data_IF_438579666600
#
_entry.id   IF_438579666600
#
_cell.length_a   1.000
_cell.length_b   1.000
_cell.length_c   1.000
_cell.angle_alpha   90.00
_cell.angle_beta   90.00
_cell.angle_gamma   90.00
#
_symmetry.space_group_name_H-M   'P 1'
#
loop_
_entity.id
_entity.type
_entity.pdbx_description
1 polymer ?
#
# COMPACT_ATOMS: atom_id res chain seq x y z
N UNK A 1 3.94 -14.85 -40.90
CA UNK A 1 5.15 -14.34 -39.92
C UNK A 1 4.68 -13.60 -39.21
N UNK A 2 3.73 -12.38 -39.14
CA UNK A 2 2.40 -11.34 -38.59
C UNK A 2 1.86 -11.79 -37.48
N UNK A 3 1.38 -13.56 -37.96
CA UNK A 3 0.53 -13.82 -36.66
C UNK A 3 1.17 -14.52 -35.26
N UNK A 4 2.40 -15.00 -35.18
CA UNK A 4 3.17 -15.33 -34.09
C UNK A 4 3.22 -14.26 -33.37
N UNK A 5 3.65 -12.72 -33.79
CA UNK A 5 3.77 -11.75 -32.41
C UNK A 5 2.35 -11.62 -31.59
N UNK A 6 1.00 -11.17 -32.50
CA UNK A 6 -0.08 -11.02 -32.01
C UNK A 6 -0.32 -12.17 -31.22
N UNK A 7 -0.30 -13.30 -31.33
CA UNK A 7 -0.60 -14.56 -30.96
C UNK A 7 0.14 -14.43 -28.65
N UNK A 8 1.75 -14.25 -29.14
CA UNK A 8 2.08 -13.93 -28.51
C UNK A 8 1.41 -12.87 -27.33
N UNK A 9 0.95 -11.69 -27.79
CA UNK A 9 0.91 -10.69 -27.29
C UNK A 9 -0.53 -11.10 -26.58
N UNK A 10 -1.58 -11.37 -27.30
CA UNK A 10 -2.60 -12.12 -26.89
C UNK A 10 -2.35 -13.04 -25.32
N UNK A 11 -1.24 -13.73 -25.67
CA UNK A 11 -1.24 -14.97 -24.47
C UNK A 11 -0.68 -14.17 -23.21
N UNK A 12 -0.38 -13.13 -23.44
CA UNK A 12 0.35 -11.97 -22.45
C UNK A 12 -0.94 -11.26 -21.35
N UNK A 13 -1.63 -10.96 -22.41
CA UNK A 13 -3.08 -10.32 -22.28
C UNK A 13 -4.11 -11.14 -21.46
N UNK A 14 -4.62 -12.23 -21.86
CA UNK A 14 -5.11 -13.55 -20.77
C UNK A 14 -4.25 -14.17 -20.08
N UNK A 15 -3.08 -14.02 -19.76
CA UNK A 15 -1.89 -14.67 -18.68
C UNK A 15 -2.57 -13.15 -17.46
N UNK A 16 -1.98 -12.00 -17.72
CA UNK A 16 -2.57 -10.96 -17.21
C UNK A 16 -3.98 -11.44 -16.85
N UNK A 17 -5.03 -11.23 -17.50
CA UNK A 17 -6.41 -11.10 -17.02
C UNK A 17 -6.66 -12.20 -16.22
N UNK A 18 -5.95 -13.32 -16.40
CA UNK A 18 -6.66 -14.57 -15.42
C UNK A 18 -5.48 -14.28 -14.32
N UNK A 19 -4.06 -13.69 -14.19
CA UNK A 19 -3.67 -13.15 -12.84
C UNK A 19 -4.53 -12.11 -11.69
N UNK A 20 -5.20 -11.13 -12.49
CA UNK A 20 -6.01 -10.53 -11.82
C UNK A 20 -7.29 -11.10 -11.67
N UNK A 21 -7.77 -12.33 -12.43
CA UNK A 21 -9.47 -12.82 -11.79
C UNK A 21 -8.67 -13.52 -10.63
N UNK A 22 -7.59 -14.18 -10.29
CA UNK A 22 -7.10 -15.09 -9.36
C UNK A 22 -6.99 -14.07 -8.06
N UNK A 23 -6.60 -12.73 -8.00
CA UNK A 23 -6.02 -12.37 -7.07
C UNK A 23 -7.50 -11.50 -6.83
N UNK A 24 -8.32 -11.29 -7.17
CA UNK A 24 -9.70 -10.88 -7.39
C UNK A 24 -10.25 -11.76 -6.54
N UNK A 25 -10.47 -13.04 -7.16
CA UNK A 25 -11.35 -14.36 -6.30
C UNK A 25 -10.36 -14.42 -4.87
N UNK A 26 -9.58 -14.08 -4.66
CA UNK A 26 -8.87 -14.66 -3.39
C UNK A 26 -9.71 -13.50 -1.91
N UNK A 27 -9.89 -14.61 -1.24
CA UNK A 27 -10.77 -14.18 0.12
C UNK A 27 -12.21 -14.19 0.37
N UNK A 28 -12.27 -13.87 0.68
CA UNK A 28 -14.47 -14.15 1.44
C UNK A 28 -14.99 -12.66 0.40
N UNK A 29 -14.45 -11.55 1.12
CA UNK A 29 -14.50 -9.91 0.97
C UNK A 29 -13.96 -9.54 -0.42
N UNK A 30 -14.53 -8.95 -1.47
CA UNK A 30 -14.69 -8.53 -2.52
C UNK A 30 -14.57 -7.08 -2.78
N UNK A 31 -13.80 -6.59 -3.93
CA UNK A 31 -14.07 -5.39 -4.48
C UNK A 31 -14.92 -5.50 -5.64
N UNK A 32 -16.07 -4.65 -6.38
CA UNK A 32 -16.42 -4.85 -7.41
C UNK A 32 -15.37 -5.41 -8.30
N UNK A 33 -15.66 -5.68 -9.30
CA UNK A 33 -14.58 -6.38 -10.63
C UNK A 33 -14.16 -5.06 -11.37
N UNK A 34 -14.81 -4.18 -11.63
CA UNK A 34 -14.38 -2.77 -12.33
C UNK A 34 -13.41 -1.89 -11.74
N UNK A 35 -13.51 -2.07 -9.97
CA UNK A 35 -12.83 -1.58 -9.07
C UNK A 35 -11.14 -2.40 -9.27
N UNK A 36 -11.45 -3.67 -9.11
CA UNK A 36 -10.19 -4.51 -8.59
C UNK A 36 -9.21 -4.14 -10.42
N UNK A 37 -10.05 -4.08 -11.43
CA UNK A 37 -9.03 -3.92 -12.71
C UNK A 37 -8.12 -2.59 -12.98
N UNK A 38 -8.98 -1.26 -11.80
CA UNK A 38 -8.33 0.08 -11.84
C UNK A 38 -6.85 0.11 -10.72
N UNK A 39 -7.46 -1.01 -9.67
CA UNK A 39 -6.51 -1.17 -8.65
C UNK A 39 -5.33 -1.16 -8.52
N UNK A 40 -4.54 -0.82 -7.76
CA UNK A 40 -2.29 -0.86 -8.12
C UNK A 40 -2.30 -2.62 -7.82
N UNK A 41 -3.29 -3.31 -6.74
CA UNK A 41 -2.92 -4.40 -6.90
C UNK A 41 -2.95 -5.16 -8.64
N UNK A 42 -3.87 -4.86 -9.25
CA UNK A 42 -3.49 -5.68 -10.56
C UNK A 42 -2.81 -5.52 -11.52
N UNK A 43 -2.18 -4.54 -11.31
CA UNK A 43 -0.30 -4.59 -11.96
C UNK A 43 0.75 -5.31 -10.82
N UNK A 44 0.27 -5.70 -10.04
CA UNK A 44 1.25 -6.46 -9.32
C UNK A 44 0.68 -7.81 -9.34
N UNK A 45 -0.44 -8.35 -9.72
CA UNK A 45 -1.20 -9.56 -9.90
C UNK A 45 0.05 -10.80 -10.32
N UNK A 46 0.64 -10.88 -11.66
CA UNK A 46 1.77 -11.75 -11.51
C UNK A 46 2.99 -12.11 -10.52
N UNK A 47 2.87 -11.18 -10.39
CA UNK A 47 4.27 -11.01 -9.20
C UNK A 47 3.51 -11.37 -7.65
N UNK A 48 2.49 -11.07 -7.31
CA UNK A 48 1.37 -11.46 -6.51
C UNK A 48 1.17 -13.21 -5.96
N UNK A 49 0.47 -13.81 -7.61
CA UNK A 49 0.62 -15.43 -7.27
C UNK A 49 1.70 -15.90 -7.19
N UNK A 50 3.07 -15.70 -7.93
CA UNK A 50 4.23 -15.99 -7.07
C UNK A 50 4.14 -15.75 -5.77
N UNK A 51 4.27 -14.94 -5.21
CA UNK A 51 4.31 -14.45 -3.38
C UNK A 51 3.57 -15.61 -3.28
N UNK A 52 2.17 -15.68 -3.11
CA UNK A 52 1.20 -16.99 -2.88
C UNK A 52 1.71 -18.21 -2.86
N UNK A 53 2.03 -18.37 -3.87
CA UNK A 53 2.63 -19.68 -4.61
C UNK A 53 3.86 -20.28 -3.42
N UNK A 54 4.74 -19.44 -3.54
CA UNK A 54 5.98 -19.46 -2.71
C UNK A 54 5.85 -19.40 -1.27
N UNK A 55 4.84 -18.69 -0.69
CA UNK A 55 5.02 -18.16 0.76
C UNK A 55 4.57 -19.53 1.90
N UNK A 56 5.85 -19.37 2.60
CA UNK A 56 5.48 -20.18 3.67
C UNK A 56 4.63 -20.27 4.99
N UNK A 57 3.96 -18.91 4.89
CA UNK A 57 3.13 -19.02 6.01
C UNK A 57 1.44 -19.49 5.08
N UNK A 58 0.85 -19.73 5.74
CA UNK A 58 -1.10 -20.14 5.74
C UNK A 58 -1.56 -19.06 4.57
N UNK A 59 -1.77 -19.21 3.47
CA UNK A 59 -2.97 -17.98 2.69
C UNK A 59 -4.18 -17.91 3.79
N UNK A 60 -4.06 -17.29 5.43
CA UNK A 60 -5.18 -16.80 6.20
C UNK A 60 -5.53 -15.21 6.18
N UNK A 61 -6.45 -14.21 6.42
CA UNK A 61 -6.54 -12.97 6.21
C UNK A 61 -5.59 -12.58 7.51
N UNK A 62 -5.46 -12.89 8.77
CA UNK A 62 -4.78 -12.68 10.30
C UNK A 62 -3.80 -13.72 10.19
N UNK A 63 -2.88 -13.26 10.47
CA UNK A 63 -1.96 -14.78 11.16
C UNK A 63 -1.85 -14.74 11.85
N UNK A 64 -0.99 -16.34 12.49
CA UNK A 64 -0.84 -16.50 14.07
C UNK A 64 0.53 -16.04 14.30
N UNK A 65 0.37 -15.13 15.45
CA UNK A 65 1.55 -14.31 15.79
C UNK A 65 2.63 -14.98 16.27
N UNK A 66 2.53 -16.07 17.01
CA UNK A 66 3.26 -17.11 17.27
C UNK A 66 4.58 -17.36 16.19
N UNK A 67 4.23 -17.42 15.50
CA UNK A 67 5.00 -17.80 13.72
C UNK A 67 5.80 -16.57 13.36
N UNK A 68 5.86 -15.68 14.11
CA UNK A 68 6.88 -14.19 13.79
C UNK A 68 7.38 -14.21 15.26
N UNK A 69 7.93 -14.96 16.04
CA UNK A 69 9.01 -14.53 17.03
C UNK A 69 9.94 -13.45 17.10
N UNK A 70 10.59 -12.95 15.90
CA UNK A 70 11.85 -11.71 15.72
C UNK A 70 10.84 -10.20 16.09
N UNK A 71 9.51 -10.18 16.21
CA UNK A 71 8.45 -9.14 16.50
C UNK A 71 8.20 -9.00 17.96
N UNK A 72 8.78 -10.08 18.83
CA UNK A 72 8.79 -10.12 20.57
C UNK A 72 9.35 -8.74 20.68
N UNK A 73 10.91 -8.29 20.09
CA UNK A 73 11.60 -7.37 20.32
C UNK A 73 10.52 -6.05 20.75
N UNK A 74 9.78 -6.00 19.25
CA UNK A 74 9.06 -4.49 19.31
C UNK A 74 7.99 -4.68 20.22
N UNK A 75 7.48 -5.61 20.66
CA UNK A 75 6.10 -6.13 21.54
C UNK A 75 6.61 -5.71 23.07
N UNK A 76 7.81 -6.34 23.51
CA UNK A 76 8.36 -6.43 24.70
C UNK A 76 8.56 -4.37 25.21
N UNK A 77 9.18 -4.07 24.03
CA UNK A 77 9.44 -2.67 23.83
C UNK A 77 8.52 -1.30 23.66
N UNK A 78 7.21 -2.20 23.64
CA UNK A 78 6.30 -1.04 23.15
C UNK A 78 5.93 0.20 23.93
N UNK A 79 6.28 -0.09 25.09
CA UNK A 79 6.14 1.48 25.91
C UNK A 79 7.13 2.49 25.53
N UNK A 80 8.61 2.10 25.47
CA UNK A 80 9.62 2.73 24.80
C UNK A 80 8.86 3.77 23.48
N UNK A 81 8.43 2.58 22.26
CA UNK A 81 8.17 2.80 21.16
C UNK A 81 6.90 3.94 21.24
N UNK A 82 6.27 4.06 22.47
CA UNK A 82 5.09 4.84 22.45
C UNK A 82 5.27 6.17 23.26
N UNK A 83 6.35 6.12 24.36
CA UNK A 83 7.31 7.38 24.59
C UNK A 83 7.55 8.24 23.24
N UNK A 84 8.59 7.87 22.22
CA UNK A 84 8.45 8.64 21.46
C UNK A 84 7.28 9.09 20.31
N UNK A 85 6.34 7.93 20.06
CA UNK A 85 5.67 8.07 19.43
C UNK A 85 4.23 9.65 19.86
N UNK A 86 4.58 9.52 21.39
CA UNK A 86 3.87 10.49 21.98
C UNK A 86 4.16 11.70 21.79
N UNK A 87 5.38 11.84 22.31
CA UNK A 87 6.24 13.17 21.68
C UNK A 87 6.06 13.52 20.26
N UNK A 88 5.88 12.79 19.07
CA UNK A 88 6.09 13.09 17.56
C UNK A 88 4.38 13.83 17.58
N UNK A 89 3.22 13.16 18.43
CA UNK A 89 1.53 13.27 17.89
C UNK A 89 2.02 14.80 18.87
N UNK A 90 2.24 14.82 20.10
CA UNK A 90 2.15 16.16 20.91
C UNK A 90 3.18 17.53 19.93
N UNK A 91 4.06 17.28 19.13
CA UNK A 91 4.61 18.02 18.35
C UNK A 91 4.33 18.06 17.52
N UNK A 92 3.27 17.72 16.94
CA UNK A 92 2.57 17.63 15.54
C UNK A 92 3.46 17.11 14.12
N UNK A 93 4.30 15.88 14.52
CA UNK A 93 5.25 15.25 13.60
C UNK A 93 4.50 14.07 12.33
N UNK A 94 3.56 13.99 13.32
CA UNK A 94 2.80 13.44 12.60
C UNK A 94 1.67 13.69 12.08
N UNK A 95 1.75 13.64 10.51
CA UNK A 95 1.22 14.38 9.83
C UNK A 95 0.71 13.63 8.62
N UNK A 96 -0.05 14.28 7.81
CA UNK A 96 -0.29 13.98 6.09
C UNK A 96 0.86 14.93 5.64
N UNK A 97 0.67 13.80 4.26
CA UNK A 97 2.53 14.62 3.11
C UNK A 97 2.11 15.94 2.74
N UNK A 98 3.40 16.64 3.07
CA UNK A 98 3.14 17.88 2.80
C UNK A 98 3.40 18.05 1.32
N UNK A 99 2.95 18.93 0.33
CA UNK A 99 2.97 19.22 -1.19
C UNK A 99 2.49 18.25 -1.53
N UNK A 100 1.60 17.28 -1.23
CA UNK A 100 0.59 15.99 -2.12
C UNK A 100 2.04 15.06 -2.61
N UNK A 101 3.21 14.84 -2.06
CA UNK A 101 3.98 14.05 -2.20
C UNK A 101 4.65 12.68 -1.95
N UNK A 102 3.09 12.46 -1.27
CA UNK A 102 2.65 10.80 -0.46
C UNK A 102 1.46 9.82 -1.48
N UNK A 103 1.97 9.61 -2.86
CA UNK A 103 1.32 9.28 -3.24
C UNK A 103 0.10 7.55 -2.98
N UNK A 104 0.97 7.02 -2.43
CA UNK A 104 0.61 5.55 -1.09
C UNK A 104 -0.42 5.84 -0.50
N UNK A 105 -0.75 6.95 0.23
CA UNK A 105 -1.25 7.35 1.01
C UNK A 105 -2.42 8.58 1.04
N UNK A 106 -2.47 9.32 -0.17
CA UNK A 106 -3.10 10.09 -0.66
C UNK A 106 -4.77 10.37 -0.40
N UNK A 107 -4.94 8.77 -0.61
CA UNK A 107 -6.31 8.83 0.06
C UNK A 107 -6.60 8.46 0.86
N UNK A 108 -6.12 8.16 2.01
CA UNK A 108 -6.30 8.32 3.65
C UNK A 108 -6.18 9.63 4.18
N UNK A 109 -4.76 10.60 3.56
CA UNK A 109 -5.16 11.73 3.82
C UNK A 109 -6.19 12.68 4.15
N UNK A 110 -6.99 12.46 2.84
CA UNK A 110 -8.13 12.78 2.89
C UNK A 110 -9.38 12.30 3.98
N UNK A 111 -8.89 11.54 4.77
CA UNK A 111 -9.54 11.12 5.95
C UNK A 111 -9.28 11.12 7.10
N UNK A 112 -8.02 12.05 7.19
CA UNK A 112 -7.83 12.80 8.03
C UNK A 112 -6.69 11.71 8.88
N UNK A 113 -6.62 10.65 8.41
CA UNK A 113 -4.92 9.60 8.47
C UNK A 113 -3.76 10.56 8.23
N UNK A 114 -3.25 10.50 9.22
CA UNK A 114 -1.72 11.00 9.20
C UNK A 114 -0.27 9.99 9.72
N UNK A 115 0.82 10.31 9.18
CA UNK A 115 1.81 9.32 9.47
C UNK A 115 3.21 10.17 9.86
N UNK A 116 4.13 9.53 10.23
CA UNK A 116 5.74 9.35 10.24
C UNK A 116 6.67 8.28 10.03
N UNK A 117 7.26 8.58 8.99
CA UNK A 117 7.90 7.45 8.20
C UNK A 117 9.37 7.30 9.81
N UNK A 118 9.26 6.13 9.91
CA UNK A 118 10.72 5.01 10.32
C UNK A 118 11.70 5.24 9.69
N UNK A 119 11.34 3.85 8.48
CA UNK A 119 11.83 3.34 7.81
C UNK A 119 11.05 3.03 6.56
N UNK A 120 11.64 2.94 4.94
CA UNK A 120 11.08 2.92 4.23
C UNK A 120 12.07 1.45 3.01
N UNK A 121 11.69 0.59 3.07
CA UNK A 121 12.41 -0.50 2.76
C UNK A 121 13.59 -0.35 2.08
N UNK A 122 14.44 0.90 3.03
CA UNK A 122 16.02 1.14 3.13
C UNK A 122 16.09 1.23 4.78
N UNK A 123 17.58 2.31 4.13
CA UNK A 123 17.78 2.94 5.75
C UNK A 123 16.48 3.73 6.16
N UNK A 124 16.63 3.72 7.37
CA UNK A 124 15.95 4.96 8.51
C UNK A 124 15.81 6.06 7.81
N UNK A 125 14.91 6.77 7.72
CA UNK A 125 15.06 8.42 7.53
C UNK A 125 15.93 9.04 8.88
N UNK A 126 16.43 10.29 8.22
CA UNK A 126 17.05 10.98 9.23
C UNK A 126 16.51 11.80 9.81
N UNK A 127 15.55 12.18 9.83
CA UNK A 127 14.25 12.71 10.92
C UNK A 127 13.84 11.45 11.86
N UNK A 128 13.72 10.66 11.07
CA UNK A 128 13.86 9.31 12.30
C UNK A 128 14.57 9.22 13.07
N UNK A 129 15.59 9.09 12.88
CA UNK A 129 17.15 8.96 13.65
C UNK A 129 17.06 9.79 15.09
N UNK A 130 16.86 11.14 14.34
CA UNK A 130 16.88 12.10 15.45
C UNK A 130 16.02 12.30 16.16
N UNK A 131 14.63 11.84 15.96
CA UNK A 131 13.46 11.94 16.69
C UNK A 131 12.96 10.80 17.88
N UNK A 132 13.16 9.56 17.20
CA UNK A 132 12.92 8.32 17.33
C UNK A 132 14.18 7.19 17.79
N UNK A 133 14.83 7.74 18.43
CA UNK A 133 16.30 7.24 18.14
C UNK A 133 16.06 5.32 19.04
N UNK A 134 15.50 5.03 19.75
CA UNK A 134 15.07 4.18 20.35
C UNK A 134 14.49 2.94 19.27
N UNK A 135 13.46 3.04 18.27
CA UNK A 135 12.59 2.99 18.05
C UNK A 135 13.25 2.54 16.71
N UNK A 136 14.11 3.35 16.17
CA UNK A 136 14.74 3.04 14.57
C UNK A 136 15.78 1.75 15.21
N UNK A 137 16.87 1.87 16.62
CA UNK A 137 17.84 1.15 17.03
C UNK A 137 17.16 -0.63 17.11
N UNK A 138 15.28 -0.42 17.51
CA UNK A 138 14.89 -1.91 17.38
C UNK A 138 14.74 -2.05 16.16
N UNK A 139 14.17 -1.51 15.64
CA UNK A 139 13.70 -1.70 14.08
C UNK A 139 14.93 -2.10 13.27
N UNK A 140 16.35 -1.43 13.25
CA UNK A 140 17.10 -1.78 12.77
C UNK A 140 17.73 -3.16 12.99
N UNK A 141 17.41 -3.65 14.48
CA UNK A 141 18.24 -4.80 14.82
C UNK A 141 16.88 -6.10 14.40
N UNK A 142 16.64 -5.96 13.46
CA UNK A 142 15.16 -6.74 12.59
C UNK A 142 15.23 -6.58 11.51
N UNK A 143 15.72 -7.37 10.48
CA UNK A 143 15.78 -7.35 9.06
C UNK A 143 14.79 -7.26 8.04
N UNK A 144 13.97 -8.61 8.79
CA UNK A 144 12.31 -8.67 8.21
C UNK A 144 11.85 -7.49 8.12
N UNK A 145 12.22 -6.39 8.67
CA UNK A 145 11.25 -5.30 8.82
C UNK A 145 11.63 -4.30 7.58
N UNK A 146 10.36 -4.12 6.96
CA UNK A 146 11.63 -3.58 5.45
C UNK A 146 10.86 -2.03 5.22
N UNK A 147 9.80 -1.87 5.84
CA UNK A 147 9.12 -0.53 6.38
C UNK A 147 8.62 -0.82 7.79
N UNK A 148 8.84 0.66 7.96
CA UNK A 148 8.01 1.09 9.33
C UNK A 148 7.34 2.50 9.71
N UNK A 149 6.53 3.28 10.17
CA UNK A 149 6.04 4.26 10.44
C UNK A 149 5.02 4.61 11.89
N UNK A 150 4.95 5.26 12.40
CA UNK A 150 3.76 5.82 13.41
C UNK A 150 2.43 6.25 12.46
N UNK A 151 1.18 5.70 12.25
CA UNK A 151 0.12 5.72 11.74
C UNK A 151 -1.09 6.66 12.69
N UNK A 152 -1.66 7.30 12.50
CA UNK A 152 -2.55 8.18 13.50
C UNK A 152 -4.10 8.14 12.57
N UNK A 153 -4.95 7.66 13.58
CA UNK A 153 -6.44 7.31 12.51
C UNK A 153 -7.18 8.65 13.86
N UNK A 154 -8.05 9.63 13.59
CA UNK A 154 -8.39 10.54 14.52
C UNK A 154 -10.14 9.64 14.45
N UNK A 155 -10.68 10.37 16.00
CA UNK A 155 -11.93 9.95 16.04
C UNK A 155 -12.83 10.43 14.74
N UNK A 156 -13.75 9.30 14.45
CA UNK A 156 -15.13 9.49 13.65
C UNK A 156 -14.22 9.00 12.14
N UNK A 157 -12.86 9.09 12.03
CA UNK A 157 -12.65 8.63 10.93
C UNK A 157 -12.69 6.69 10.31
N UNK A 158 -12.81 6.80 9.10
CA UNK A 158 -12.87 5.33 8.55
C UNK A 158 -11.68 5.29 7.35
N UNK A 159 -11.09 4.45 6.61
CA UNK A 159 -10.65 3.94 5.67
C UNK A 159 -11.26 3.49 5.16
N UNK A 160 -11.55 2.93 3.74
CA UNK A 160 -12.25 2.95 2.74
C UNK A 160 -11.68 1.04 2.60
N UNK A 161 -12.65 0.33 2.28
CA UNK A 161 -12.22 -1.27 1.65
C UNK A 161 -11.27 -0.91 0.72
N UNK A 162 -10.21 -1.54 0.59
CA UNK A 162 -8.87 -1.63 -0.66
C UNK A 162 -8.03 -2.75 -0.17
N UNK A 163 -7.05 -3.14 -0.89
CA UNK A 163 -5.98 -4.20 -0.85
C UNK A 163 -4.77 -3.30 -1.32
N UNK A 164 -4.07 -3.63 -0.41
CA UNK A 164 -2.76 -2.83 -0.67
C UNK A 164 -2.08 -3.93 -1.81
N UNK A 165 -0.91 -3.78 -2.80
CA UNK A 165 -0.57 -3.78 -3.84
C UNK A 165 0.41 -4.96 -4.26
N UNK A 166 1.12 -4.87 -3.08
CA UNK A 166 2.68 -6.23 -2.83
C UNK A 166 2.15 -7.01 -1.90
N UNK A 167 2.48 -8.33 -2.42
CA UNK A 167 2.23 -9.57 -2.12
C UNK A 167 4.13 -9.77 -1.02
N UNK A 168 5.19 -8.91 -1.42
CA UNK A 168 6.37 -9.67 -0.90
C UNK A 168 6.10 -8.88 0.68
N UNK A 169 5.16 -8.76 0.94
CA UNK A 169 5.58 -7.89 2.76
C UNK A 169 3.73 -8.96 3.41
N UNK A 170 3.77 -8.90 4.26
CA UNK A 170 3.02 -8.52 5.45
C UNK A 170 3.18 -7.64 6.23
N UNK A 171 1.71 -7.77 7.00
CA UNK A 171 1.25 -6.03 7.56
C UNK A 171 1.50 -6.28 8.96
N UNK A 172 2.22 -5.78 9.75
CA UNK A 172 2.21 -5.81 11.57
C UNK A 172 1.78 -4.28 12.08
N UNK A 173 0.99 -4.21 13.03
CA UNK A 173 0.13 -3.31 12.99
C UNK A 173 0.82 -3.42 15.10
N UNK A 174 1.28 -2.56 15.79
CA UNK A 174 1.41 -2.41 17.17
C UNK A 174 0.88 -1.14 17.93
N UNK A 175 -0.18 -1.40 18.65
CA UNK A 175 -0.64 -0.67 19.26
C UNK A 175 -0.10 0.01 20.21
N UNK A 176 -0.21 1.58 19.98
CA UNK A 176 0.65 2.71 21.14
C UNK A 176 -0.26 3.28 22.31
N UNK A 177 -0.75 4.19 21.30
CA UNK A 177 -1.70 5.11 21.63
C UNK A 177 -3.09 4.63 21.12
N UNK A 178 -4.08 3.84 22.29
CA UNK A 178 -5.42 3.75 21.54
C UNK A 178 -6.63 3.66 22.32
N UNK A 179 -7.83 3.59 22.10
CA UNK A 179 -8.78 3.96 22.80
C UNK A 179 -9.17 2.44 23.84
N UNK A 180 -8.61 1.37 23.33
CA UNK A 180 -8.63 0.36 24.01
C UNK A 180 -10.06 -0.41 24.03
N UNK A 181 -10.91 -0.52 22.80
CA UNK A 181 -12.54 -0.36 22.78
C UNK A 181 -12.14 -0.92 21.04
N UNK A 182 -13.27 -2.02 21.15
CA UNK A 182 -13.95 -2.03 19.84
C UNK A 182 -14.72 -0.95 18.59
N UNK A 183 -14.31 0.08 19.12
CA UNK A 183 -14.65 0.96 18.82
C UNK A 183 -13.75 1.72 17.85
N UNK A 184 -12.65 1.09 17.90
CA UNK A 184 -11.50 1.29 17.17
C UNK A 184 -10.97 -0.07 16.82
N UNK A 185 -10.93 -0.39 15.25
CA UNK A 185 -10.42 -1.70 15.03
C UNK A 185 -10.00 -1.54 13.66
N UNK A 186 -9.78 -2.52 12.89
CA UNK A 186 -9.53 -3.27 11.13
C UNK A 186 -10.07 -4.17 11.12
N UNK A 187 -10.71 -4.02 9.95
CA UNK A 187 -11.22 -5.61 9.54
C UNK A 187 -10.26 -5.95 8.36
N UNK A 188 -9.75 -7.43 8.01
CA UNK A 188 -9.01 -7.97 7.46
C UNK A 188 -10.34 -9.04 6.49
N UNK A 189 -10.55 -8.98 5.18
CA UNK A 189 -11.80 -10.38 5.07
C UNK A 189 -12.57 -10.70 5.76
N UNK A 190 -12.80 -9.47 6.39
CA UNK A 190 -14.04 -9.68 7.33
C UNK A 190 -13.95 -10.38 8.72
N UNK A 191 -12.47 -10.54 8.96
CA UNK A 191 -12.19 -11.03 10.59
C UNK A 191 -11.75 -9.36 10.89
N UNK A 192 -11.95 -9.49 12.33
CA UNK A 192 -12.20 -8.22 12.81
C UNK A 192 -10.91 -7.97 13.62
N UNK A 193 -9.98 -6.99 14.16
CA UNK A 193 -9.12 -7.14 15.23
C UNK A 193 -9.12 -5.47 15.49
N UNK A 194 -9.42 -5.27 17.08
CA UNK A 194 -9.71 -4.22 17.76
C UNK A 194 -8.00 -3.87 18.22
N UNK A 195 -7.76 -2.52 17.98
CA UNK A 195 -6.33 -2.15 18.77
C UNK A 195 -6.24 -1.75 20.14
N UNK A 196 -5.29 -2.47 20.82
CA UNK A 196 -5.03 -2.21 22.36
C UNK A 196 -3.42 -1.65 22.53
N UNK A 197 -3.32 -1.16 23.53
CA UNK A 197 -2.18 -0.66 23.92
C UNK A 197 -1.39 -2.28 24.29
N UNK A 198 -0.03 -1.81 23.95
CA UNK A 198 0.93 -3.21 23.68
C UNK A 198 0.30 -4.12 22.85
N UNK A 199 -0.81 -4.27 21.76
CA UNK A 199 -1.16 -5.25 21.82
C UNK A 199 -0.58 -5.20 19.92
N UNK A 200 -0.44 -6.55 19.30
CA UNK A 200 -0.17 -6.98 18.25
C UNK A 200 -1.16 -7.36 16.97
N UNK A 201 -0.63 -7.55 15.87
CA UNK A 201 -1.19 -8.51 14.91
C UNK A 201 -0.61 -8.27 13.35
N UNK A 202 -0.31 -9.43 13.48
CA UNK A 202 -0.18 -9.79 11.45
C UNK A 202 -1.45 -10.38 11.09
N UNK A 203 -1.23 -9.46 9.75
CA UNK A 203 -1.87 -9.81 8.69
C UNK A 203 -1.82 -9.38 7.54
N UNK A 204 -2.46 -10.14 6.33
CA UNK A 204 -1.71 -10.37 4.88
C UNK A 204 -2.60 -9.00 4.45
N UNK A 205 -1.67 -8.10 3.94
CA UNK A 205 -2.49 -7.09 3.46
C UNK A 205 -3.26 -6.88 2.10
N UNK A 206 -3.04 -8.04 1.00
CA UNK A 206 -3.65 -7.97 0.19
C UNK A 206 -4.82 -9.08 0.54
N UNK A 207 -4.76 -9.12 1.01
CA UNK A 207 -6.80 -8.82 1.72
C UNK A 207 -7.24 -7.70 1.39
N UNK A 208 -8.57 -8.04 1.37
CA UNK A 208 -9.38 -6.39 0.89
C UNK A 208 -9.49 -6.21 2.83
N UNK A 209 -9.09 -5.51 2.71
CA UNK A 209 -9.34 -4.79 4.38
C UNK A 209 -9.62 -3.04 4.50
N UNK A 210 -9.82 -2.62 6.11
CA UNK A 210 -10.44 -1.47 5.90
C UNK A 210 -10.54 -1.48 7.40
N UNK A 211 -10.65 -0.39 8.00
CA UNK A 211 -10.40 0.17 9.28
C UNK A 211 -10.96 1.36 10.13
N UNK A 212 -11.78 1.56 11.11
CA UNK A 212 -12.30 2.42 11.57
C UNK A 212 -11.65 2.60 12.87
N UNK A 213 -12.29 4.26 13.60
CA UNK A 213 -12.20 4.63 14.85
C UNK A 213 -13.66 5.40 15.14
N UNK A 214 -14.58 4.77 15.40
CA UNK A 214 -16.00 5.49 15.96
C UNK A 214 -15.56 6.07 17.57
N UNK A 215 -14.80 5.82 17.78
CA UNK A 215 -14.35 6.22 19.44
C UNK A 215 -13.94 8.00 19.57
N UNK A 216 -14.20 8.37 20.42
CA UNK A 216 -13.78 9.55 20.62
C UNK A 216 -12.20 10.11 21.15
N UNK A 217 -11.18 9.14 20.99
CA UNK A 217 -9.76 9.20 21.14
C UNK A 217 -9.26 8.97 19.52
N UNK A 218 -7.84 9.73 19.59
CA UNK A 218 -7.05 9.09 18.44
C UNK A 218 -6.16 7.40 18.43
N UNK A 219 -6.24 7.05 17.85
CA UNK A 219 -5.27 5.54 17.21
C UNK A 219 -4.00 5.99 16.97
N UNK A 220 -2.69 6.19 17.27
CA UNK A 220 -1.08 5.33 17.42
C UNK A 220 -0.77 4.51 17.17
N UNK A 221 -0.52 3.87 16.65
CA UNK A 221 -0.21 2.44 16.24
C UNK A 221 1.63 2.70 15.36
N UNK A 222 1.88 1.73 15.62
CA UNK A 222 3.52 1.39 14.76
C UNK A 222 2.56 0.20 13.64
N UNK A 223 3.03 0.78 12.46
CA UNK A 223 2.57 0.44 11.52
C UNK A 223 4.08 -0.49 10.50
N UNK A 224 4.14 -1.70 10.02
CA UNK A 224 5.13 -1.97 9.63
C UNK A 224 4.90 -3.31 8.39
N UNK A 225 5.78 -3.41 7.66
CA UNK A 225 5.89 -4.43 6.70
C UNK A 225 6.82 -4.91 7.10
N UNK A 226 6.43 -6.30 7.21
CA UNK A 226 7.66 -7.25 7.42
C UNK A 226 7.84 -8.34 6.50
N UNK A 227 9.00 -8.72 5.60
CA UNK A 227 8.76 -9.34 4.24
C UNK A 227 8.23 -10.94 4.94
N UNK A 228 7.25 -11.20 3.60
CA UNK A 228 6.69 -12.19 3.70
C UNK A 228 8.07 -13.60 3.48
N UNK A 229 7.58 -14.32 4.84
CA UNK A 229 8.58 -15.37 4.83
C UNK A 229 8.52 -16.33 3.30
N UNK A 230 9.43 -16.95 2.65
CA UNK A 230 9.28 -18.24 1.42
C UNK A 230 10.00 -19.14 1.30
N UNK A 231 9.54 -19.95 0.68
CA UNK A 231 9.64 -21.30 1.04
C UNK A 231 11.13 -21.60 0.09
N UNK A 232 11.51 -21.00 -0.53
CA UNK A 232 12.78 -20.82 -1.27
C UNK A 232 13.50 -19.78 -1.39
N UNK A 233 15.00 -19.76 -1.38
CA UNK A 233 15.92 -18.69 -1.17
C UNK A 233 15.87 -17.68 -2.88
N UNK A 234 15.83 -18.52 -3.50
CA UNK A 234 15.86 -17.18 -5.26
C UNK A 234 14.54 -16.69 -5.16
N UNK A 235 13.27 -17.11 -4.46
CA UNK A 235 11.95 -16.21 -4.45
C UNK A 235 12.58 -15.04 -3.32
N UNK A 236 13.39 -15.42 -2.52
CA UNK A 236 13.32 -14.09 -1.72
C UNK A 236 14.35 -13.37 -2.10
N UNK A 237 15.62 -14.01 -3.11
CA UNK A 237 15.79 -13.05 -3.68
C UNK A 237 15.44 -11.95 -4.39
N UNK A 238 14.17 -12.26 -5.42
CA UNK A 238 13.48 -11.75 -6.54
C UNK A 238 12.64 -10.86 -5.43
N UNK A 239 12.08 -11.34 -4.53
CA UNK A 239 11.36 -10.63 -3.18
C UNK A 239 12.44 -9.52 -3.02
N UNK A 240 13.61 -9.29 -2.64
CA UNK A 240 14.46 -8.41 -2.15
C UNK A 240 14.84 -7.41 -2.69
N UNK A 241 14.97 -8.06 -4.41
CA UNK A 241 15.09 -6.84 -5.39
C UNK A 241 13.71 -5.97 -5.52
N UNK A 242 12.62 -6.69 -5.48
CA UNK A 242 11.83 -6.33 -6.18
C UNK A 242 10.77 -4.74 -5.35
N UNK A 243 11.13 -5.65 -3.52
CA UNK A 243 11.05 -4.61 -2.71
C UNK A 243 11.82 -3.51 -2.41
N UNK A 244 13.26 -3.76 -2.78
CA UNK A 244 14.33 -2.10 -2.91
C UNK A 244 14.14 -1.62 -3.85
N UNK A 245 13.57 -1.84 -4.66
CA UNK A 245 13.19 -1.49 -6.45
C UNK A 245 11.76 -0.22 -5.92
N UNK A 246 11.06 -0.90 -5.27
CA UNK A 246 9.17 -0.29 -4.94
C UNK A 246 9.96 0.64 -3.86
N UNK A 247 10.75 0.59 -2.70
CA UNK A 247 11.07 1.15 -1.95
C UNK A 247 11.47 2.53 -2.23
N UNK A 248 12.70 2.45 -3.53
CA UNK A 248 13.32 3.79 -4.14
C UNK A 248 12.09 4.89 -4.89
N UNK A 249 11.50 4.07 -5.34
CA UNK A 249 10.55 4.62 -6.66
C UNK A 249 9.44 5.27 -5.66
N UNK A 250 8.91 5.02 -4.21
CA UNK A 250 7.81 4.89 -3.85
C UNK A 250 8.11 5.88 -2.28
N UNK A 251 9.56 6.50 -2.10
CA UNK A 251 9.88 7.13 -1.00
C UNK A 251 9.45 8.31 -0.92
N UNK A 252 8.62 8.90 0.35
CA UNK A 252 8.39 9.82 0.61
C UNK A 252 9.17 10.46 1.62
N UNK A 253 9.08 11.90 1.99
CA UNK A 253 9.99 12.35 3.47
C UNK A 253 8.62 12.94 4.12
N UNK A 254 9.40 12.57 5.72
CA UNK A 254 8.58 13.38 7.14
C UNK A 254 8.41 15.24 7.05
N UNK A 255 9.89 15.26 6.25
CA UNK A 255 9.99 16.82 6.48
C UNK A 255 10.81 17.16 5.09
N UNK A 256 10.49 19.04 4.75
CA UNK A 256 11.13 19.87 3.71
C UNK A 256 12.32 19.26 3.25
N UNK A 257 13.58 19.12 4.41
CA UNK A 257 15.17 18.88 4.48
C UNK A 257 15.50 17.68 3.72
N UNK A 258 14.56 16.42 3.81
CA UNK A 258 14.74 15.06 3.00
C UNK A 258 13.75 15.34 1.82
N UNK A 259 13.35 16.51 0.72
CA UNK A 259 12.52 15.98 -0.38
C UNK A 259 13.70 15.26 -1.55
N UNK A 260 14.72 15.52 -1.33
CA UNK A 260 15.62 14.19 -2.42
C UNK A 260 15.52 13.23 -2.12
N UNK A 261 15.11 12.50 -0.86
CA UNK A 261 14.70 10.94 -1.04
C UNK A 261 13.36 10.37 -1.54
N UNK A 262 12.56 12.07 -2.19
CA UNK A 262 11.30 11.49 -2.40
C UNK A 262 11.92 10.68 -4.41
N UNK A 263 10.55 9.69 -4.06
CA UNK A 263 10.85 8.39 -5.44
C UNK A 263 9.65 9.00 -6.36
N UNK A 264 10.61 8.28 -7.67
CA UNK A 264 10.03 8.49 -8.48
C UNK A 264 8.37 9.03 -8.93
N UNK A 265 7.55 8.44 -8.66
CA UNK A 265 6.50 7.67 -8.55
C UNK A 265 5.46 9.14 -7.53
N UNK A 266 6.01 9.36 -6.54
CA UNK A 266 5.85 10.18 -5.79
C UNK A 266 6.26 11.96 -6.40
N UNK A 267 7.27 12.08 -7.10
CA UNK A 267 7.77 13.34 -7.83
C UNK A 267 6.36 13.37 -8.87
N UNK A 268 6.13 12.74 -9.76
CA UNK A 268 4.95 12.35 -10.92
C UNK A 268 3.84 12.43 -10.31
N UNK A 269 3.46 12.33 -9.60
CA UNK A 269 2.01 12.54 -8.27
C UNK A 269 1.97 13.99 -7.95
N UNK A 270 2.84 14.76 -7.11
CA UNK A 270 3.03 16.18 -7.44
C UNK A 270 2.57 16.57 -8.16
N UNK A 271 3.61 16.57 -9.46
CA UNK A 271 3.81 17.43 -10.44
C UNK A 271 2.12 17.13 -11.03
N UNK A 272 1.17 16.27 -11.24
CA UNK A 272 -0.01 15.95 -11.40
C UNK A 272 -0.89 16.34 -10.56
N UNK A 273 -0.48 17.27 -9.14
CA UNK A 273 -1.63 17.83 -8.14
C UNK A 273 -1.41 19.02 -8.33
N UNK A 274 -0.56 19.32 -9.59
CA UNK A 274 -0.07 21.02 -9.47
C UNK A 274 -1.59 21.53 -10.38
N UNK A 275 -2.02 22.57 -10.22
CA UNK A 275 -3.14 23.40 -10.03
C UNK A 275 -3.44 22.97 -11.80
N UNK A 276 -4.80 22.13 -11.86
CA UNK A 276 -5.18 22.12 -13.60
C UNK A 276 -5.33 23.49 -14.16
N UNK A 277 -4.55 22.93 -15.75
CA UNK A 277 -4.62 24.33 -16.38
C UNK A 277 -6.16 24.04 -16.78
N UNK A 278 -6.51 24.94 -18.23
CA UNK A 278 -7.53 25.78 -18.42
C UNK A 278 -8.28 24.02 -19.27
N UNK A 279 -7.94 23.33 -19.88
CA UNK A 279 -8.03 21.81 -20.05
C UNK A 279 -8.26 21.06 -19.60
N UNK A 280 -7.89 20.68 -18.10
CA UNK A 280 -8.45 20.18 -17.18
C UNK A 280 -9.65 20.48 -16.77
N UNK A 281 -10.02 21.61 -16.65
CA UNK A 281 -11.17 22.41 -16.10
C UNK A 281 -12.04 21.86 -16.87
N UNK A 282 -12.07 21.93 -18.27
CA UNK A 282 -13.13 21.87 -19.43
C UNK A 282 -13.08 20.46 -19.34
N UNK A 283 -12.18 19.28 -19.06
CA UNK A 283 -12.08 17.75 -18.94
C UNK A 283 -13.42 17.53 -17.85
N UNK A 284 -13.06 17.89 -16.91
CA UNK A 284 -14.22 17.88 -15.29
C UNK A 284 -15.63 18.54 -15.77
N UNK A 285 -15.93 19.32 -16.01
CA UNK A 285 -17.23 20.32 -16.58
C UNK A 285 -17.50 19.41 -17.61
N UNK A 286 -17.29 18.89 -18.52
CA UNK A 286 -17.53 17.82 -19.54
C UNK A 286 -17.85 16.97 -18.97
N UNK A 287 -17.08 15.78 -17.86
CA UNK A 287 -17.54 14.65 -17.26
C UNK A 287 -18.72 15.06 -16.56
N UNK A 288 -18.82 15.99 -15.74
CA UNK A 288 -19.57 15.79 -14.67
C UNK A 288 -21.21 16.25 -15.85
N UNK A 289 -21.04 17.12 -16.99
CA UNK A 289 -22.17 17.59 -17.24
C UNK A 289 -22.89 16.41 -18.35
N UNK A 290 -22.03 15.26 -19.47
CA UNK A 290 -22.02 14.38 -19.71
C UNK A 290 -21.42 13.17 -19.42
N UNK A 291 -21.95 12.59 -18.02
CA UNK A 291 -21.46 11.28 -17.69
C UNK A 291 -21.67 10.36 -18.71
N UNK A 292 -22.48 9.82 -19.27
CA UNK A 292 -22.66 8.72 -20.01
C UNK A 292 -22.03 8.89 -21.99
N UNK A 293 -21.49 10.48 -22.01
CA UNK A 293 -21.43 10.10 -23.28
C UNK A 293 -19.67 10.31 -23.15
N UNK A 294 -19.30 10.67 -21.75
CA UNK A 294 -17.82 10.66 -21.33
C UNK A 294 -17.31 9.31 -21.24
N UNK A 295 -18.11 8.14 -20.99
CA UNK A 295 -17.79 6.96 -20.38
C UNK A 295 -18.03 6.04 -21.66
N UNK A 296 -18.77 6.48 -22.78
CA UNK A 296 -18.92 5.47 -24.19
C UNK A 296 -17.74 6.00 -25.00
N UNK A 297 -16.60 7.74 -24.97
CA UNK A 297 -16.16 7.67 -25.83
C UNK A 297 -14.67 7.08 -24.49
N UNK A 298 -14.99 6.63 -23.82
CA UNK A 298 -13.70 6.44 -22.83
C UNK A 298 -13.59 4.74 -23.42
N UNK A 299 -14.61 4.10 -23.60
CA UNK A 299 -14.36 2.81 -24.08
C UNK A 299 -14.45 2.59 -25.29
N UNK A 300 -14.86 3.78 -26.72
CA UNK A 300 -14.04 3.78 -27.57
C UNK A 300 -13.41 3.82 -27.94
N UNK A 301 -12.57 4.81 -26.79
CA UNK A 301 -11.09 4.67 -27.03
C UNK A 301 -10.17 3.25 -26.47
N UNK A 302 -10.54 2.93 -25.47
CA UNK A 302 -9.91 1.67 -24.82
C UNK A 302 -9.97 0.46 -26.30
N UNK A 303 -11.30 0.02 -26.99
CA UNK A 303 -11.56 -0.30 -27.85
C UNK A 303 -10.87 -0.16 -29.04
N UNK A 304 -10.83 0.97 -29.37
CA UNK A 304 -9.81 1.25 -30.48
C UNK A 304 -8.92 0.92 -30.08
N UNK A 305 -8.08 1.37 -29.13
CA UNK A 305 -6.50 0.81 -28.70
C UNK A 305 -6.29 -0.62 -28.79
N UNK A 306 -7.13 -1.43 -28.22
CA UNK A 306 -7.18 -2.91 -28.39
C UNK A 306 -7.28 -3.22 -29.92
N UNK A 307 -8.22 -2.36 -30.50
CA UNK A 307 -8.36 -3.05 -32.48
C UNK A 307 -6.76 -2.39 -32.61
N UNK A 308 -6.14 -1.80 -32.56
CA UNK A 308 -5.13 -0.74 -33.05
C UNK A 308 -4.04 -1.84 -32.48
N UNK A 309 -3.69 -2.49 -31.39
CA UNK A 309 -3.28 -3.51 -30.99
C UNK A 309 -2.88 -4.73 -31.31
N UNK A 310 -4.25 -5.12 -31.59
CA UNK A 310 -4.21 -6.35 -31.63
C UNK A 310 -4.95 -6.87 -33.34
N UNK A 311 -5.63 -6.15 -33.83
CA UNK A 311 -6.11 -6.05 -35.45
C UNK A 311 -6.16 -5.51 -36.27
N UNK A 312 -5.53 -4.22 -36.20
CA UNK A 312 -4.96 -2.88 -37.30
C UNK A 312 -3.83 -3.69 -37.95
N UNK A 313 -3.63 -3.29 -39.02
CA UNK A 313 -2.46 -3.98 -39.87
C UNK A 313 -1.52 -2.85 -39.57
N UNK A 314 -0.21 -3.87 -39.18
CA UNK A 314 1.16 -2.86 -38.74
C UNK A 314 2.16 -2.88 -39.88
N UNK A 315 2.16 -1.24 -40.33
CA UNK A 315 2.82 -0.95 -41.41
C UNK A 315 4.68 -1.83 -40.91
N UNK A 316 5.44 -1.79 -40.07
CA UNK A 316 6.55 -1.80 -39.45
C UNK A 316 6.64 -3.68 -39.39
N UNK A 317 5.45 -4.34 -39.95
CA UNK A 317 6.06 -5.71 -40.22
C UNK A 317 5.65 -6.14 -41.31
N UNK A 318 6.26 -5.71 -42.30
CA UNK A 318 6.01 -6.17 -43.84
C UNK A 318 7.26 -6.69 -44.47
#
# INVERSE_FOLDING_TARGET
>A
MILAPRLVLLAVFAFFALCVLLVHLRGRVRLRFDRQLVDHSAIFAPYNLLMYAFSAVPARPILDRSGFPQLDLLQANWRAIRDEATHLFDEGYIRAAAKSNDASFNSFFKQGWKRFYLKWYGEPLASAEALCPQTVALLKSIPSVKAAMFALLPPGSKLNPHRDPFAGSLRYHLGLITPNSRNCRIFVDGEEHAWGDGKDVVFDETYVHWAENTSEQTRVILFADIERPLRTRWMSAINHRVSAFMGKITASPNTEGEEEKTGFVNRLFALSQRKPGAGHKFKAAFRSRYKKLYKACKYLGILLLMWLIFLAPWPFFR
#
